data_IF_280521033307
#
_entry.id   IF_280521033307
#
_cell.length_a   1.000
_cell.length_b   1.000
_cell.length_c   1.000
_cell.angle_alpha   90.00
_cell.angle_beta   90.00
_cell.angle_gamma   90.00
#
_symmetry.space_group_name_H-M   'P 1'
#
loop_
_entity.id
_entity.type
_entity.pdbx_description
1 polymer ?
#
# COMPACT_ATOMS: atom_id res chain seq x y z
N UNK A 1 -42.73 62.86 8.87
CA UNK A 1 -42.91 61.79 7.80
C UNK A 1 -41.66 60.19 7.98
N UNK A 2 -42.97 59.54 9.32
CA UNK A 2 -42.63 57.64 9.34
C UNK A 2 -41.96 57.07 7.86
N UNK A 3 -40.59 56.25 8.10
CA UNK A 3 -40.47 55.30 7.06
C UNK A 3 -41.28 53.89 7.94
N UNK A 4 -41.82 52.91 7.34
CA UNK A 4 -42.64 51.33 7.58
C UNK A 4 -40.92 50.51 7.56
N UNK A 5 -41.69 50.09 8.59
CA UNK A 5 -40.24 48.93 9.33
C UNK A 5 -40.65 48.05 8.10
N UNK A 6 -39.19 46.89 8.08
CA UNK A 6 -39.06 46.47 6.79
C UNK A 6 -39.64 44.95 8.11
N UNK A 7 -40.09 44.04 7.57
CA UNK A 7 -40.83 43.64 8.10
C UNK A 7 -39.50 42.20 8.13
N UNK A 8 -39.66 41.25 9.18
CA UNK A 8 -38.26 40.11 9.20
C UNK A 8 -39.14 38.80 9.00
N UNK A 9 -39.58 38.55 7.77
CA UNK A 9 -39.90 37.32 7.31
C UNK A 9 -38.90 36.16 7.22
N UNK A 10 -38.46 35.27 8.33
CA UNK A 10 -37.79 33.94 8.64
C UNK A 10 -37.89 33.55 7.20
N UNK A 11 -36.39 33.26 6.61
CA UNK A 11 -36.67 32.04 5.36
C UNK A 11 -37.13 30.82 5.67
N UNK A 12 -38.28 30.23 5.21
CA UNK A 12 -39.20 28.87 5.38
C UNK A 12 -38.58 27.97 4.49
N UNK A 13 -37.63 28.34 3.98
CA UNK A 13 -37.15 27.39 2.73
C UNK A 13 -35.90 26.82 2.74
N UNK A 14 -34.70 27.31 3.47
CA UNK A 14 -33.18 26.85 3.27
C UNK A 14 -32.88 25.43 4.09
N UNK A 15 -32.85 24.88 3.76
CA UNK A 15 -32.24 23.55 4.67
C UNK A 15 -31.21 24.23 5.56
N UNK A 16 -30.95 24.10 6.73
CA UNK A 16 -29.30 24.54 6.98
C UNK A 16 -28.59 23.66 6.81
N UNK A 17 -27.87 24.24 6.68
CA UNK A 17 -26.03 23.34 6.14
C UNK A 17 -25.56 23.05 7.76
N UNK A 18 -26.11 22.45 8.46
CA UNK A 18 -25.62 21.67 9.50
C UNK A 18 -26.10 20.45 9.79
N UNK A 19 -26.75 19.85 8.90
CA UNK A 19 -26.72 18.14 8.92
C UNK A 19 -25.60 17.66 9.36
N UNK A 20 -24.63 17.61 10.48
CA UNK A 20 -23.99 16.67 10.33
C UNK A 20 -24.09 15.38 10.01
N UNK A 21 -24.38 15.60 9.10
CA UNK A 21 -23.91 13.85 8.15
C UNK A 21 -22.82 13.30 8.55
N UNK A 22 -22.63 12.13 9.31
CA UNK A 22 -22.01 11.08 9.92
C UNK A 22 -22.30 10.08 8.81
N UNK A 23 -21.50 10.46 7.39
CA UNK A 23 -21.68 9.51 6.30
C UNK A 23 -20.06 8.86 6.92
N UNK A 24 -21.02 7.32 7.53
CA UNK A 24 -19.73 6.49 7.82
C UNK A 24 -19.15 6.49 5.90
N UNK A 25 -17.75 7.25 5.68
CA UNK A 25 -17.38 6.98 4.74
C UNK A 25 -16.73 5.93 4.75
N UNK A 26 -17.74 5.49 3.26
CA UNK A 26 -17.19 3.84 2.61
C UNK A 26 -15.91 3.99 2.85
N UNK A 27 -15.16 2.70 2.94
CA UNK A 27 -13.39 2.46 2.78
C UNK A 27 -13.66 2.70 1.41
N UNK A 28 -12.67 4.17 1.08
CA UNK A 28 -12.08 3.53 0.11
C UNK A 28 -11.59 2.54 -1.05
N UNK A 29 -12.84 2.71 -1.52
CA UNK A 29 -12.36 1.33 -2.94
C UNK A 29 -11.23 0.64 -3.29
N UNK A 30 -10.07 1.98 -3.34
CA UNK A 30 -8.55 2.20 -3.68
C UNK A 30 -7.83 1.52 -2.30
N UNK A 31 -8.05 1.73 -1.01
CA UNK A 31 -7.94 1.31 0.44
C UNK A 31 -8.29 -0.09 0.66
N UNK A 32 -9.26 -0.78 0.29
CA UNK A 32 -9.43 -1.96 0.13
C UNK A 32 -8.56 -2.76 -0.53
N UNK A 33 -8.51 -2.35 -1.84
CA UNK A 33 -8.04 -2.85 -3.13
C UNK A 33 -6.34 -3.16 -2.85
N UNK A 34 -5.68 -2.05 -2.35
CA UNK A 34 -4.86 -2.43 -1.79
C UNK A 34 -4.05 -3.21 -0.76
N UNK A 35 -5.29 -3.32 0.63
CA UNK A 35 -5.03 -4.23 1.56
C UNK A 35 -5.43 -5.58 1.50
N UNK A 36 -6.20 -5.83 0.22
CA UNK A 36 -6.36 -7.15 -0.18
C UNK A 36 -5.00 -7.69 -1.67
N UNK A 37 -4.42 -6.70 -1.90
CA UNK A 37 -2.88 -7.38 -2.79
C UNK A 37 -1.86 -7.05 -1.56
N UNK A 38 -1.71 -6.23 -0.66
CA UNK A 38 -1.07 -6.88 0.20
C UNK A 38 -0.76 -7.85 1.10
N UNK A 39 -2.18 -8.28 1.07
CA UNK A 39 -2.31 -9.68 1.99
C UNK A 39 -1.91 -10.66 0.89
N UNK A 40 -2.32 -10.82 -0.48
CA UNK A 40 -1.87 -11.58 -1.76
C UNK A 40 -0.53 -11.95 -1.75
N UNK A 41 0.27 -10.61 -1.58
CA UNK A 41 1.56 -10.69 -1.67
C UNK A 41 2.36 -11.08 -0.22
N UNK A 42 1.90 -11.24 1.00
CA UNK A 42 2.25 -11.75 2.09
C UNK A 42 2.51 -13.21 2.21
N UNK A 43 0.87 -13.66 1.52
CA UNK A 43 0.56 -15.05 1.16
C UNK A 43 1.60 -15.99 0.12
N UNK A 44 2.13 -15.06 -0.72
CA UNK A 44 2.80 -15.38 -1.74
C UNK A 44 4.40 -15.52 -1.05
N UNK A 45 4.86 -14.75 -0.40
CA UNK A 45 6.27 -14.58 0.57
C UNK A 45 6.37 -15.74 1.48
N UNK A 46 4.90 -15.96 1.82
CA UNK A 46 4.70 -17.29 3.03
C UNK A 46 5.03 -18.77 2.09
N UNK A 47 4.53 -18.80 1.15
CA UNK A 47 4.64 -20.06 -0.29
C UNK A 47 6.25 -20.15 -0.28
N UNK A 48 6.98 -18.59 -0.97
CA UNK A 48 8.33 -18.83 -1.26
C UNK A 48 8.92 -19.53 -0.31
N UNK A 49 8.92 -19.48 1.41
CA UNK A 49 9.41 -19.37 2.39
C UNK A 49 9.02 -21.01 2.53
N UNK A 50 7.84 -21.02 2.38
CA UNK A 50 8.19 -22.59 2.35
C UNK A 50 8.02 -23.79 1.60
N UNK A 51 8.44 -23.47 0.11
CA UNK A 51 8.81 -23.99 -0.57
C UNK A 51 10.56 -23.63 -0.38
N UNK A 52 11.13 -22.88 -0.15
CA UNK A 52 12.71 -23.15 0.06
C UNK A 52 12.97 -23.87 1.65
N UNK A 53 11.90 -23.77 2.50
CA UNK A 53 12.62 -24.74 3.55
C UNK A 53 12.32 -25.96 3.04
N UNK A 54 11.38 -26.69 2.06
CA UNK A 54 11.33 -27.66 1.45
C UNK A 54 12.49 -28.12 0.52
N UNK A 55 12.94 -27.03 -0.13
CA UNK A 55 14.41 -27.61 -0.91
C UNK A 55 15.75 -27.36 -0.15
N UNK A 56 15.88 -26.51 0.95
CA UNK A 56 16.93 -26.40 1.49
C UNK A 56 17.98 -28.07 2.15
N UNK A 57 17.33 -28.88 1.86
CA UNK A 57 17.65 -30.05 3.29
C UNK A 57 18.39 -31.28 2.21
N UNK A 58 18.07 -30.45 0.23
CA UNK A 58 18.36 -31.05 -0.80
C UNK A 58 19.96 -30.17 -1.61
N UNK A 59 19.62 -29.18 -0.94
CA UNK A 59 20.88 -28.57 -1.27
C UNK A 59 22.65 -29.01 -0.23
N UNK A 60 23.29 -29.11 -1.18
CA UNK A 60 24.58 -29.53 -0.48
C UNK A 60 25.86 -29.40 -0.72
N UNK A 61 26.92 -29.41 -0.35
CA UNK A 61 28.30 -28.86 -1.07
C UNK A 61 28.59 -29.24 -2.47
N UNK A 62 27.82 -30.18 -3.13
CA UNK A 62 28.17 -30.50 -4.66
C UNK A 62 27.25 -29.81 -5.33
N UNK A 63 26.18 -29.43 -4.91
CA UNK A 63 25.05 -28.57 -5.42
C UNK A 63 25.65 -27.35 -6.64
N UNK A 64 24.83 -27.03 -7.91
CA UNK A 64 25.61 -26.05 -8.39
C UNK A 64 25.79 -24.54 -7.84
N UNK A 65 27.05 -23.38 -6.98
CA UNK A 65 26.85 -22.27 -7.10
C UNK A 65 25.52 -21.56 -7.47
N UNK A 66 25.32 -21.50 -8.21
CA UNK A 66 24.03 -20.78 -9.23
C UNK A 66 22.91 -21.28 -8.21
N UNK A 67 22.08 -22.66 -7.95
CA UNK A 67 21.16 -22.93 -7.41
C UNK A 67 21.09 -22.54 -6.13
N UNK A 68 22.52 -22.45 -5.67
CA UNK A 68 22.29 -22.44 -3.51
C UNK A 68 22.06 -20.27 -3.85
N UNK A 69 22.82 -20.02 -5.22
CA UNK A 69 22.76 -18.21 -4.73
C UNK A 69 20.97 -18.00 -5.01
N UNK A 70 20.83 -19.02 -6.31
CA UNK A 70 19.02 -18.37 -6.18
C UNK A 70 18.00 -18.79 -5.15
N UNK A 71 18.31 -19.63 -4.20
CA UNK A 71 17.38 -19.94 -2.76
C UNK A 71 18.05 -19.09 -1.90
N UNK A 72 19.44 -18.46 -2.10
CA UNK A 72 19.64 -17.27 -1.01
C UNK A 72 18.49 -15.63 -1.81
N UNK A 73 18.63 -15.92 -2.91
CA UNK A 73 17.95 -14.52 -3.25
C UNK A 73 16.54 -14.93 -3.08
N UNK A 74 15.87 -16.19 -3.12
CA UNK A 74 14.08 -16.13 -3.03
C UNK A 74 14.12 -16.05 -1.16
N UNK A 75 14.90 -16.40 -0.67
CA UNK A 75 14.89 -16.24 0.76
C UNK A 75 14.97 -14.81 1.29
N UNK A 76 15.79 -13.91 0.70
CA UNK A 76 15.38 -12.30 0.44
C UNK A 76 14.17 -11.83 0.45
N UNK A 77 13.53 -12.05 -0.88
CA UNK A 77 12.07 -11.91 -1.10
C UNK A 77 10.92 -12.63 -0.61
N UNK A 78 11.37 -13.68 0.29
CA UNK A 78 9.84 -14.24 1.25
C UNK A 78 10.83 -13.47 2.59
N UNK A 79 11.29 -13.00 3.03
CA UNK A 79 12.06 -12.52 4.25
C UNK A 79 11.51 -10.81 3.85
N UNK A 80 11.64 -10.19 2.93
CA UNK A 80 11.33 -8.75 2.47
C UNK A 80 9.90 -8.22 2.99
N UNK A 81 10.60 -6.89 3.65
CA UNK A 81 9.50 -6.06 4.32
C UNK A 81 8.47 -4.86 3.31
N UNK A 82 7.53 -5.80 3.16
CA UNK A 82 6.75 -4.84 2.07
C UNK A 82 6.05 -4.08 2.38
N UNK A 83 6.10 -3.53 3.89
CA UNK A 83 5.37 -2.36 4.17
C UNK A 83 6.95 -1.35 4.50
N UNK A 84 8.04 -1.41 4.53
CA UNK A 84 8.81 -0.55 4.32
C UNK A 84 8.91 0.14 3.08
N UNK A 85 8.69 1.62 2.94
CA UNK A 85 9.21 2.18 2.09
C UNK A 85 10.73 1.54 0.76
N UNK A 86 9.84 1.69 -0.37
CA UNK A 86 10.29 0.89 -0.99
C UNK A 86 11.55 1.73 -2.19
N UNK A 87 12.90 1.72 -1.71
CA UNK A 87 13.78 2.93 -2.46
C UNK A 87 14.54 2.26 -3.64
N UNK A 88 14.51 2.64 -4.87
CA UNK A 88 14.95 2.26 -6.17
C UNK A 88 16.11 3.11 -6.07
N UNK A 89 17.41 3.05 -6.00
CA UNK A 89 18.04 3.78 -6.21
C UNK A 89 18.62 3.51 -7.76
N UNK A 90 17.68 4.62 -8.15
CA UNK A 90 17.84 4.20 -9.77
C UNK A 90 19.53 4.50 -10.16
N UNK A 91 19.68 3.79 -11.41
CA UNK A 91 21.02 4.12 -11.80
C UNK A 91 21.54 5.61 -12.43
N UNK A 92 22.48 5.87 -11.31
CA UNK A 92 22.92 7.52 -11.49
C UNK A 92 23.55 7.57 -12.89
N UNK A 93 22.82 8.69 -13.93
CA UNK A 93 23.41 8.66 -15.46
C UNK A 93 25.25 9.00 -14.94
N UNK A 94 26.20 8.68 -16.17
CA UNK A 94 27.43 9.13 -16.01
C UNK A 94 27.56 10.59 -16.05
N UNK A 95 28.51 10.54 -15.00
CA UNK A 95 28.43 12.46 -14.34
C UNK A 95 29.70 12.36 -15.73
N UNK A 96 29.52 13.36 -17.21
CA UNK A 96 29.94 13.90 -17.64
C UNK A 96 30.86 14.90 -17.46
N UNK A 97 32.20 14.26 -16.99
CA UNK A 97 33.28 15.65 -16.14
C UNK A 97 33.14 16.62 -17.23
N UNK A 98 33.52 17.68 -17.54
CA UNK A 98 33.62 18.74 -18.68
C UNK A 98 35.06 19.28 -18.16
#
# INVERSE_FOLDING_TARGET
>A
MERPKRSTGRPVGRPKKNALVTTTEAPDSQAVANGEFKRKLEYFQFKVGQAVGALKPYLNNESEVSAIAAIQELEGLAAMDISAPFTFEAPQPPVLQS
#
